data_IF_042691829386
#
_entry.id   IF_042691829386
#
_cell.length_a   1.000
_cell.length_b   1.000
_cell.length_c   1.000
_cell.angle_alpha   90.00
_cell.angle_beta   90.00
_cell.angle_gamma   90.00
#
_symmetry.space_group_name_H-M   'P 1'
#
loop_
_entity.id
_entity.type
_entity.pdbx_description
1 polymer ?
#
# COMPACT_ATOMS: atom_id res chain seq x y z
N UNK A 1 3.48 -8.51 -22.16
CA UNK A 1 3.35 -9.53 -22.67
C UNK A 1 3.29 -9.19 -24.14
N UNK A 2 3.96 -9.66 -24.87
CA UNK A 2 4.00 -9.78 -26.55
C UNK A 2 3.75 -10.99 -27.66
N UNK A 3 2.88 -10.79 -28.37
CA UNK A 3 3.03 -11.54 -29.48
C UNK A 3 3.72 -11.24 -30.74
N UNK A 4 4.99 -11.54 -31.00
CA UNK A 4 5.72 -10.68 -32.04
C UNK A 4 6.10 -9.36 -31.73
N UNK A 5 5.41 -8.57 -32.27
CA UNK A 5 5.92 -6.81 -31.89
C UNK A 5 4.79 -6.23 -31.33
N UNK A 6 3.93 -7.27 -30.79
CA UNK A 6 2.70 -6.23 -30.15
C UNK A 6 2.57 -6.53 -29.03
N UNK A 7 2.38 -5.50 -28.39
CA UNK A 7 1.13 -5.74 -26.68
C UNK A 7 0.28 -6.49 -26.66
N UNK A 8 0.02 -7.61 -26.27
CA UNK A 8 -1.18 -8.19 -26.02
C UNK A 8 -2.05 -8.15 -24.31
N UNK A 9 -0.71 -7.93 -23.45
CA UNK A 9 -1.24 -7.62 -22.30
C UNK A 9 -0.47 -6.80 -21.34
N UNK A 10 -0.73 -5.85 -20.42
CA UNK A 10 0.12 -5.21 -19.68
C UNK A 10 0.42 -5.46 -18.26
N UNK A 11 1.17 -5.45 -17.76
CA UNK A 11 1.24 -5.36 -15.82
C UNK A 11 1.57 -4.54 -15.19
N UNK A 12 1.22 -2.80 -14.64
CA UNK A 12 1.91 -2.25 -14.40
C UNK A 12 1.90 -1.94 -12.82
N UNK A 13 3.18 -2.15 -11.94
CA UNK A 13 3.08 -2.15 -10.51
C UNK A 13 4.07 -1.13 -9.98
N UNK A 14 2.58 -0.07 -9.44
CA UNK A 14 3.63 1.05 -9.12
C UNK A 14 2.90 1.18 -7.23
N UNK A 15 3.95 1.04 -6.76
CA UNK A 15 3.54 1.97 -5.30
C UNK A 15 3.13 3.43 -4.61
N UNK A 16 1.89 3.88 -4.55
CA UNK A 16 1.13 4.83 -4.21
C UNK A 16 -0.28 4.95 -4.04
N UNK A 17 -0.60 5.38 -2.57
CA UNK A 17 -1.99 5.79 -2.07
C UNK A 17 -2.97 6.80 -3.52
N UNK A 18 -3.59 5.77 -4.04
CA UNK A 18 -4.40 6.54 -4.52
C UNK A 18 -5.50 7.78 -4.03
N UNK A 19 -4.56 8.73 -3.23
CA UNK A 19 -5.79 9.42 -2.46
C UNK A 19 -5.28 11.21 -3.24
N UNK A 20 -4.85 11.01 -4.86
CA UNK A 20 -4.88 12.61 -4.76
C UNK A 20 -6.44 13.59 -4.69
N UNK A 21 -7.70 13.39 -5.16
CA UNK A 21 -8.84 13.62 -4.73
C UNK A 21 -8.98 14.10 -3.48
N UNK A 22 -9.95 15.54 -3.19
CA UNK A 22 -10.31 16.10 -1.76
C UNK A 22 -11.83 14.65 -1.28
N UNK A 23 -12.02 14.44 -0.05
CA UNK A 23 -12.82 13.39 0.45
C UNK A 23 -13.98 14.50 -0.07
N UNK A 24 -14.30 16.04 -0.14
CA UNK A 24 -15.38 16.19 -0.33
C UNK A 24 -16.06 16.01 -1.85
N UNK A 25 -14.73 15.81 -2.43
CA UNK A 25 -15.41 14.91 -4.14
C UNK A 25 -16.30 13.57 -3.66
N UNK A 26 -17.32 13.73 -4.33
CA UNK A 26 -18.97 13.05 -3.97
C UNK A 26 -18.93 12.14 -5.48
N UNK A 27 -18.02 12.11 -5.97
CA UNK A 27 -18.39 11.46 -7.08
C UNK A 27 -16.94 9.88 -7.03
N UNK A 28 -17.25 8.90 -7.62
CA UNK A 28 -16.66 7.38 -7.97
C UNK A 28 -15.67 7.66 -8.62
N UNK A 29 -14.45 7.37 -8.31
CA UNK A 29 -13.15 7.50 -8.98
C UNK A 29 -12.09 6.64 -8.37
N UNK A 30 -11.65 5.96 -9.63
CA UNK A 30 -10.52 4.92 -9.38
C UNK A 30 -8.89 5.85 -8.85
N UNK A 31 -9.65 7.13 -8.92
CA UNK A 31 -8.20 8.32 -8.48
C UNK A 31 -7.19 7.91 -8.94
N UNK A 32 -5.88 7.96 -8.62
CA UNK A 32 -4.62 8.23 -9.35
C UNK A 32 -4.53 6.48 -10.38
N UNK A 33 -4.31 5.43 -9.68
CA UNK A 33 -4.18 4.31 -10.36
C UNK A 33 -4.80 4.01 -11.28
N UNK A 34 -6.45 4.69 -11.74
CA UNK A 34 -7.57 4.21 -12.33
C UNK A 34 -6.90 5.33 -13.54
N UNK A 35 -6.48 7.00 -13.13
CA UNK A 35 -6.20 7.42 -14.47
C UNK A 35 -4.90 7.22 -14.79
N UNK A 36 -4.16 6.75 -14.24
CA UNK A 36 -2.95 6.33 -14.48
C UNK A 36 -2.49 5.56 -15.59
N UNK A 37 -4.13 4.13 -15.52
CA UNK A 37 -4.45 3.52 -16.72
C UNK A 37 -5.23 4.17 -17.71
N UNK A 38 -5.31 5.22 -17.37
CA UNK A 38 -6.26 5.37 -18.76
C UNK A 38 -5.26 6.48 -19.93
N UNK A 39 -4.52 7.42 -18.92
CA UNK A 39 -3.30 7.85 -19.64
C UNK A 39 -2.15 7.01 -20.64
N UNK A 40 -1.73 5.73 -20.00
CA UNK A 40 -1.22 4.53 -20.55
C UNK A 40 -1.37 4.02 -21.59
N UNK A 41 -2.87 3.72 -21.45
CA UNK A 41 -4.01 3.10 -22.62
C UNK A 41 -3.07 3.04 -24.13
N UNK A 42 -3.41 4.62 -24.36
CA UNK A 42 -2.96 5.18 -25.97
C UNK A 42 -1.58 5.24 -26.24
N UNK A 43 -0.21 4.95 -25.10
CA UNK A 43 0.62 4.34 -25.49
C UNK A 43 1.29 2.90 -25.88
N UNK A 44 0.64 1.99 -25.08
CA UNK A 44 0.61 0.48 -24.78
C UNK A 44 -0.51 0.13 -25.79
N UNK A 45 -1.42 0.98 -26.41
CA UNK A 45 -2.31 -0.16 -27.49
C UNK A 45 -2.90 -0.92 -26.69
N UNK A 46 -2.40 -1.24 -25.39
CA UNK A 46 -3.99 -2.24 -24.67
C UNK A 46 -3.76 -1.76 -23.14
N UNK A 47 -5.27 -2.23 -22.11
CA UNK A 47 -5.82 -1.27 -21.36
C UNK A 47 -4.55 -2.21 -20.00
N UNK A 48 -3.84 -1.17 -19.53
CA UNK A 48 -3.26 -2.09 -18.50
C UNK A 48 -3.49 -2.97 -16.95
N UNK A 49 -3.52 -3.65 -16.48
CA UNK A 49 -3.47 -4.24 -15.65
C UNK A 49 -2.62 -3.19 -14.71
N UNK A 50 -3.37 -2.44 -13.66
CA UNK A 50 -3.08 -1.79 -12.46
C UNK A 50 -2.69 -2.56 -11.00
N UNK A 51 -1.52 -3.17 -10.87
CA UNK A 51 -1.12 -3.23 -9.49
C UNK A 51 -0.80 -2.28 -7.84
N UNK A 52 -1.26 -2.01 -7.23
CA UNK A 52 -1.06 -1.07 -6.32
C UNK A 52 0.37 -2.05 -5.15
N UNK A 53 1.55 -1.91 -5.85
CA UNK A 53 2.15 -2.40 -4.53
C UNK A 53 2.12 -2.05 -3.07
N UNK A 54 3.64 -2.02 -2.67
CA UNK A 54 4.33 -2.19 -1.10
C UNK A 54 4.31 -0.39 -0.86
N UNK A 55 2.70 0.42 -1.12
CA UNK A 55 2.38 1.59 -0.72
C UNK A 55 2.49 1.79 0.71
N UNK A 56 2.09 1.33 1.92
CA UNK A 56 2.03 1.57 3.28
C UNK A 56 2.18 3.24 3.17
N UNK A 57 3.75 3.42 3.48
CA UNK A 57 4.32 4.77 3.54
C UNK A 57 4.10 5.16 2.25
N UNK A 58 3.34 5.26 1.07
CA UNK A 58 4.09 5.67 -0.35
C UNK A 58 2.57 6.69 -0.27
N UNK A 59 2.95 8.19 -0.67
CA UNK A 59 1.72 9.16 -0.31
C UNK A 59 2.22 9.87 -1.47
N UNK A 60 1.04 10.21 -2.37
CA UNK A 60 1.19 11.54 -3.58
C UNK A 60 1.18 13.03 -2.71
N UNK A 61 0.80 13.26 -1.48
CA UNK A 61 0.92 14.58 -0.79
C UNK A 61 1.70 15.11 -0.98
N UNK A 62 3.18 15.24 -0.98
CA UNK A 62 4.24 15.96 -1.05
C UNK A 62 4.21 16.28 -2.37
N UNK A 63 3.93 15.57 -3.35
CA UNK A 63 4.02 15.85 -4.91
C UNK A 63 2.78 16.84 -5.71
N UNK A 64 1.26 16.83 -5.28
CA UNK A 64 0.44 17.24 -5.16
C UNK A 64 0.59 18.88 -5.12
N UNK A 65 -0.29 19.63 -5.73
CA UNK A 65 -0.30 21.21 -5.66
C UNK A 65 -1.85 21.41 -5.32
N UNK A 66 -2.60 20.33 -5.46
CA UNK A 66 -3.97 20.69 -5.51
C UNK A 66 -4.48 18.96 -5.07
N UNK A 67 -5.72 19.17 -4.53
CA UNK A 67 -6.75 18.11 -4.66
C UNK A 67 -8.38 17.44 -5.03
N UNK A 68 -7.80 18.13 -6.53
CA UNK A 68 -8.84 18.08 -7.68
C UNK A 68 -8.67 17.20 -8.67
N UNK A 69 -9.54 17.40 -9.36
CA UNK A 69 -9.63 16.56 -11.04
C UNK A 69 -8.89 17.01 -11.70
N UNK A 70 -8.48 18.48 -11.80
CA UNK A 70 -7.09 18.95 -12.59
C UNK A 70 -6.39 18.43 -12.20
N UNK A 71 -5.72 18.35 -10.70
CA UNK A 71 -4.40 17.97 -9.99
C UNK A 71 -4.12 16.58 -10.08
N UNK A 72 -5.50 15.94 -10.33
CA UNK A 72 -5.35 14.51 -10.58
C UNK A 72 -4.81 14.15 -12.00
N UNK A 73 -5.53 14.57 -13.00
CA UNK A 73 -5.14 14.91 -14.07
C UNK A 73 -3.41 15.02 -14.50
N UNK A 74 -2.74 16.10 -13.98
CA UNK A 74 -1.40 16.38 -14.17
C UNK A 74 -0.59 15.53 -13.91
N UNK A 75 -1.05 14.63 -12.40
CA UNK A 75 -0.51 13.88 -11.64
C UNK A 75 -0.04 12.40 -13.06
N UNK A 76 -1.10 12.10 -13.02
CA UNK A 76 -1.71 10.87 -13.58
C UNK A 76 -0.81 10.90 -15.04
N UNK A 77 -0.65 12.04 -15.68
CA UNK A 77 0.10 12.48 -17.36
C UNK A 77 1.42 12.43 -17.18
N UNK A 78 1.68 12.95 -16.14
CA UNK A 78 3.18 13.12 -15.84
C UNK A 78 4.07 11.22 -15.59
N UNK A 79 3.03 10.38 -14.57
CA UNK A 79 3.53 9.33 -14.40
C UNK A 79 3.21 8.61 -15.65
N UNK A 80 2.11 8.34 -16.76
CA UNK A 80 2.08 7.89 -17.48
C UNK A 80 2.91 8.15 -18.59
N UNK A 81 3.37 9.28 -18.81
CA UNK A 81 4.69 9.62 -19.39
C UNK A 81 6.06 9.28 -19.11
N UNK A 82 5.97 9.04 -18.12
CA UNK A 82 7.54 8.57 -17.55
C UNK A 82 7.67 7.03 -17.92
N UNK A 83 6.54 6.44 -17.66
CA UNK A 83 6.31 4.72 -17.79
C UNK A 83 6.38 4.74 -19.18
N UNK A 84 6.05 5.41 -20.26
CA UNK A 84 6.29 5.25 -21.58
C UNK A 84 7.18 5.25 -22.38
N UNK A 85 7.96 6.62 -21.43
CA UNK A 85 9.69 6.57 -21.41
C UNK A 85 10.48 6.19 -21.51
N UNK A 86 9.93 4.69 -20.57
CA UNK A 86 11.02 3.83 -19.85
C UNK A 86 11.60 2.71 -20.99
N UNK A 87 12.73 2.50 -21.05
CA UNK A 87 13.85 2.43 -22.03
C UNK A 87 14.54 1.00 -21.42
N UNK A 88 14.17 0.60 -20.21
CA UNK A 88 14.93 -0.68 -20.21
C UNK A 88 13.94 -1.75 -20.30
N UNK A 89 14.60 -2.86 -21.35
CA UNK A 89 13.44 -4.13 -22.05
C UNK A 89 15.14 -4.81 -21.06
N UNK A 90 13.79 -6.11 -20.56
CA UNK A 90 14.52 -7.60 -20.27
C UNK A 90 13.59 -8.52 -20.49
N UNK A 91 13.57 -9.67 -21.46
CA UNK A 91 12.74 -10.67 -21.79
C UNK A 91 13.24 -11.61 -20.74
N UNK A 92 11.73 -12.06 -20.14
CA UNK A 92 11.65 -12.87 -19.05
C UNK A 92 10.72 -14.06 -19.08
N UNK A 93 10.91 -15.48 -19.17
CA UNK A 93 10.28 -16.29 -19.40
C UNK A 93 8.74 -16.74 -18.18
N UNK A 94 7.54 -16.75 -19.02
CA UNK A 94 6.67 -16.86 -18.28
C UNK A 94 5.77 -18.05 -18.31
N UNK A 95 6.38 -19.33 -17.52
CA UNK A 95 5.53 -20.42 -17.69
C UNK A 95 5.60 -21.29 -16.41
N UNK A 96 4.57 -22.36 -16.35
CA UNK A 96 5.11 -23.25 -15.44
C UNK A 96 4.62 -22.87 -14.38
N UNK A 97 3.26 -22.30 -14.15
CA UNK A 97 2.72 -21.39 -12.87
C UNK A 97 2.88 -22.49 -11.96
N UNK A 98 3.25 -22.06 -10.19
CA UNK A 98 2.79 -22.39 -9.28
C UNK A 98 2.27 -21.70 -8.34
N UNK A 99 1.51 -21.61 -7.19
CA UNK A 99 1.03 -21.14 -6.85
C UNK A 99 1.64 -22.05 -4.50
N UNK A 100 1.63 -21.04 -3.72
CA UNK A 100 1.75 -21.21 -2.48
C UNK A 100 1.38 -20.20 -1.76
N UNK A 101 0.42 -20.45 -1.20
CA UNK A 101 0.18 -19.83 0.25
C UNK A 101 1.07 -19.59 1.61
N UNK A 102 1.49 -18.66 1.96
CA UNK A 102 2.62 -18.75 3.41
C UNK A 102 1.47 -18.31 4.33
N UNK A 103 1.11 -18.93 5.01
CA UNK A 103 0.39 -17.82 6.41
C UNK A 103 1.13 -17.43 7.56
N UNK A 104 0.60 -16.36 7.63
CA UNK A 104 1.25 -15.79 9.07
C UNK A 104 0.24 -14.76 9.77
N UNK A 105 -0.52 -15.64 10.83
CA UNK A 105 -1.35 -15.39 11.91
C UNK A 105 -0.25 -14.53 13.22
N UNK A 106 -1.26 -13.60 13.68
CA UNK A 106 -0.75 -13.17 14.96
C UNK A 106 -2.10 -13.01 15.97
N UNK A 107 -1.84 -13.05 16.96
CA UNK A 107 -2.86 -12.97 18.12
C UNK A 107 -2.34 -12.47 19.39
N UNK A 108 -2.98 -11.74 19.83
CA UNK A 108 -2.81 -11.23 21.75
C UNK A 108 -3.97 -10.21 22.15
N UNK A 109 -3.66 -11.01 23.37
CA UNK A 109 -5.25 -9.40 23.55
C UNK A 109 -4.73 -7.93 24.01
N UNK A 110 -5.53 -7.02 24.02
CA UNK A 110 -5.11 -5.62 23.90
C UNK A 110 -5.05 -5.52 25.13
N UNK A 111 -3.75 -4.52 25.40
CA UNK A 111 -3.87 -3.85 26.73
C UNK A 111 -4.54 -2.81 27.14
N UNK A 112 -5.73 -2.91 27.44
CA UNK A 112 -6.88 -2.03 27.87
C UNK A 112 -6.75 -1.19 28.64
N UNK A 113 -5.72 -1.38 29.90
CA UNK A 113 -5.13 -0.07 30.51
C UNK A 113 -4.48 0.75 29.71
N UNK A 114 -3.32 0.46 29.29
CA UNK A 114 -2.46 1.22 28.72
C UNK A 114 -3.27 1.70 27.61
N UNK A 115 -4.15 1.51 26.85
CA UNK A 115 -4.99 1.85 25.60
C UNK A 115 -5.58 2.86 26.35
N UNK A 116 -6.39 3.11 27.41
CA UNK A 116 -7.41 3.90 28.45
C UNK A 116 -6.52 5.20 28.59
N UNK A 117 -5.57 4.93 29.15
CA UNK A 117 -4.22 5.95 29.57
C UNK A 117 -3.54 6.63 28.60
N UNK A 118 -3.38 5.98 27.14
CA UNK A 118 -3.07 6.91 26.10
C UNK A 118 -4.41 7.77 25.89
N UNK A 119 -5.16 7.24 25.02
CA UNK A 119 -6.42 7.76 25.08
C UNK A 119 -6.85 9.15 26.27
N UNK A 120 -6.61 8.87 26.97
CA UNK A 120 -7.18 9.83 28.34
C UNK A 120 -5.80 11.12 27.76
N UNK A 121 -4.79 10.67 27.79
CA UNK A 121 -3.67 11.65 27.65
C UNK A 121 -3.70 12.49 25.88
N UNK A 122 -4.63 12.07 24.75
CA UNK A 122 -4.61 11.93 23.60
C UNK A 122 -5.85 13.30 23.78
N UNK A 123 -6.50 12.76 24.87
CA UNK A 123 -7.75 13.62 25.20
C UNK A 123 -7.52 14.86 25.36
N UNK A 124 -6.59 14.40 26.72
CA UNK A 124 -6.33 16.05 27.23
C UNK A 124 -5.42 17.35 25.84
N UNK A 125 -4.40 16.39 25.54
CA UNK A 125 -3.71 17.06 24.31
C UNK A 125 -4.90 17.97 23.31
N UNK A 126 -5.56 17.36 23.00
CA UNK A 126 -7.02 17.72 21.85
C UNK A 126 -6.82 19.32 22.44
N UNK A 127 -7.83 19.17 23.86
CA UNK A 127 -8.28 20.40 24.27
C UNK A 127 -7.10 22.17 24.31
N UNK A 128 -6.28 21.58 24.10
CA UNK A 128 -5.56 22.60 24.08
C UNK A 128 -4.95 22.99 22.88
N UNK A 129 -4.32 22.20 21.79
CA UNK A 129 -4.12 22.09 20.30
C UNK A 129 -5.41 22.63 19.37
N UNK A 130 -5.08 24.25 19.01
CA UNK A 130 -5.63 24.57 17.86
C UNK A 130 -5.21 24.44 17.02
N UNK A 131 -3.97 24.25 16.42
CA UNK A 131 -3.50 24.31 14.55
C UNK A 131 -4.56 23.15 14.17
N UNK A 132 -5.19 22.65 13.05
CA UNK A 132 -6.18 22.06 11.99
C UNK A 132 -5.50 20.80 12.09
N UNK A 133 -3.97 20.67 11.77
CA UNK A 133 -3.38 19.33 11.60
C UNK A 133 -3.02 18.70 12.47
N UNK A 134 -2.79 19.30 13.76
CA UNK A 134 -2.37 18.48 14.93
C UNK A 134 -3.56 18.40 15.60
N UNK A 135 -4.46 18.57 15.51
CA UNK A 135 -5.62 18.29 15.88
C UNK A 135 -6.31 16.93 15.32
N UNK A 136 -6.44 16.66 13.92
CA UNK A 136 -6.63 16.34 13.00
C UNK A 136 -5.71 14.76 13.16
N UNK A 137 -4.58 14.88 13.54
CA UNK A 137 -3.60 13.60 14.20
C UNK A 137 -4.22 13.11 15.15
N UNK A 138 -4.11 14.15 16.41
CA UNK A 138 -5.03 13.97 17.80
C UNK A 138 -5.92 13.06 17.64
N UNK A 139 -7.12 13.30 17.06
CA UNK A 139 -8.19 12.40 16.61
C UNK A 139 -8.25 11.02 15.81
N UNK A 140 -7.56 11.32 15.06
CA UNK A 140 -6.96 9.83 14.16
C UNK A 140 -6.17 9.18 15.57
N UNK A 141 -5.46 9.39 16.40
CA UNK A 141 -4.63 8.59 17.50
C UNK A 141 -5.88 7.50 18.35
N UNK A 142 -6.80 8.82 18.91
CA UNK A 142 -7.95 8.81 19.19
C UNK A 142 -9.11 7.38 19.18
N UNK A 143 -9.22 7.86 17.75
CA UNK A 143 -10.11 6.65 17.32
C UNK A 143 -9.09 5.51 16.74
N UNK A 144 -7.89 5.40 16.59
CA UNK A 144 -7.14 4.33 17.00
C UNK A 144 -7.39 3.38 18.33
N UNK A 145 -7.32 4.24 18.89
CA UNK A 145 -7.12 3.79 20.32
C UNK A 145 -8.75 2.87 20.51
N UNK A 146 -10.03 3.62 20.20
CA UNK A 146 -11.14 3.24 20.23
C UNK A 146 -11.23 1.56 19.12
N UNK A 147 -10.53 1.92 18.41
CA UNK A 147 -10.79 0.77 17.65
C UNK A 147 -9.93 -0.65 18.34
N UNK A 148 -8.72 -0.55 18.56
CA UNK A 148 -8.02 -1.38 19.59
C UNK A 148 -8.57 -1.60 20.71
N UNK A 149 -9.52 -0.99 21.31
CA UNK A 149 -10.37 -1.20 22.82
C UNK A 149 -11.40 -2.10 22.49
N UNK A 150 -12.26 -2.05 21.05
CA UNK A 150 -13.35 -2.63 20.37
C UNK A 150 -13.10 -4.51 20.35
N UNK A 151 -11.70 -4.78 20.36
CA UNK A 151 -11.28 -5.76 20.21
C UNK A 151 -10.53 -6.07 21.27
N UNK A 152 -10.58 -6.46 22.24
CA UNK A 152 -10.51 -7.37 24.02
C UNK A 152 -9.31 -8.52 23.00
N UNK A 153 -9.46 -9.44 22.02
CA UNK A 153 -8.66 -10.33 21.14
C UNK A 153 -8.60 -9.77 20.19
N UNK A 154 -6.80 -9.93 19.70
CA UNK A 154 -6.72 -9.65 18.03
C UNK A 154 -6.43 -10.85 17.82
N UNK A 155 -7.00 -10.98 16.54
CA UNK A 155 -6.85 -11.60 15.61
C UNK A 155 -6.37 -10.85 14.10
N UNK A 156 -4.85 -11.77 13.55
CA UNK A 156 -4.67 -11.00 12.38
C UNK A 156 -3.99 -12.02 11.64
N UNK A 157 -4.80 -12.22 10.35
CA UNK A 157 -4.53 -13.29 9.29
C UNK A 157 -3.64 -12.13 8.14
N UNK A 158 -2.62 -12.31 8.26
CA UNK A 158 -1.51 -12.06 6.60
C UNK A 158 -1.16 -12.74 5.93
N UNK A 159 -2.01 -14.03 5.43
CA UNK A 159 -1.60 -14.76 4.27
C UNK A 159 -1.42 -14.49 3.38
N UNK A 160 -0.21 -14.53 2.93
CA UNK A 160 0.37 -14.23 1.21
C UNK A 160 0.26 -15.08 0.67
N UNK A 161 -0.16 -14.84 -0.89
CA UNK A 161 -0.35 -16.08 -1.88
C UNK A 161 1.18 -15.54 -2.92
N UNK A 162 2.26 -16.64 -2.75
CA UNK A 162 2.98 -16.32 -3.92
C UNK A 162 3.00 -17.06 -4.98
N UNK A 163 2.78 -16.37 -6.35
CA UNK A 163 2.82 -17.22 -7.65
C UNK A 163 4.14 -17.23 -8.47
N UNK A 164 4.86 -18.63 -8.83
CA UNK A 164 5.99 -18.41 -9.13
C UNK A 164 5.61 -19.09 -10.59
N UNK A 165 6.21 -18.48 -11.81
CA UNK A 165 6.17 -18.75 -13.45
C UNK A 165 7.57 -18.26 -14.01
N UNK A 166 8.49 -19.49 -13.84
CA UNK A 166 9.84 -19.55 -14.54
C UNK A 166 10.61 -18.07 -13.75
N UNK A 167 10.69 -17.13 -14.62
CA UNK A 167 11.64 -15.79 -14.22
C UNK A 167 10.81 -14.83 -13.37
N UNK A 168 9.40 -14.62 -13.23
CA UNK A 168 8.38 -14.32 -12.50
C UNK A 168 7.84 -14.80 -11.70
N UNK A 169 8.05 -13.59 -10.35
CA UNK A 169 7.75 -14.05 -8.70
C UNK A 169 6.26 -12.70 -8.84
N UNK A 170 5.41 -13.45 -8.50
CA UNK A 170 4.65 -12.09 -7.96
C UNK A 170 4.36 -12.89 -6.53
N UNK A 171 4.36 -11.74 -5.45
CA UNK A 171 4.11 -11.59 -4.26
C UNK A 171 2.61 -10.74 -3.85
N UNK A 172 1.63 -11.51 -3.48
CA UNK A 172 0.21 -11.13 -3.15
C UNK A 172 0.16 -10.82 -1.85
N UNK A 173 0.15 -9.78 -1.18
CA UNK A 173 -0.23 -9.75 0.34
C UNK A 173 -1.63 -8.99 0.70
N UNK A 174 -2.17 -9.19 2.14
CA UNK A 174 -3.20 -8.64 2.01
C UNK A 174 -3.35 -7.33 3.20
N UNK A 175 -2.34 -6.76 2.86
CA UNK A 175 -2.02 -5.70 3.78
C UNK A 175 -1.22 -4.54 3.20
N UNK A 176 -1.88 -3.46 3.75
CA UNK A 176 -0.56 -2.26 3.70
C UNK A 176 1.09 -2.04 3.89
N UNK A 177 1.75 -2.62 2.93
CA UNK A 177 2.84 -3.15 3.58
C UNK A 177 4.05 -1.45 3.13
N UNK A 178 5.10 -1.20 3.94
CA UNK A 178 5.82 -0.04 3.67
C UNK A 178 6.84 -0.50 2.84
N UNK A 179 7.22 0.48 1.91
CA UNK A 179 7.72 0.66 0.52
C UNK A 179 9.21 -0.06 0.86
N UNK A 180 10.16 0.05 2.49
CA UNK A 180 11.26 -0.78 2.36
C UNK A 180 10.72 -2.16 2.47
N UNK A 181 10.05 -2.86 3.48
CA UNK A 181 9.70 -4.37 3.93
C UNK A 181 9.50 -4.52 1.92
N UNK A 182 8.83 -4.37 1.00
CA UNK A 182 8.83 -4.70 0.12
C UNK A 182 10.33 -4.74 -0.81
N UNK A 183 10.63 -3.64 -0.49
CA UNK A 183 12.14 -3.77 -1.33
C UNK A 183 12.45 -5.37 -0.67
N UNK A 184 12.57 -5.36 0.95
CA UNK A 184 13.24 -7.06 1.16
C UNK A 184 12.73 -7.85 0.69
N UNK A 185 11.21 -8.34 0.34
CA UNK A 185 10.94 -9.25 -0.11
C UNK A 185 11.39 -9.19 -1.91
N UNK A 186 11.44 -8.53 -2.74
CA UNK A 186 11.82 -8.54 -4.13
C UNK A 186 14.15 -8.91 -3.78
N UNK A 187 14.19 -8.64 -3.15
CA UNK A 187 15.77 -8.47 -3.00
C UNK A 187 16.02 -10.26 -2.28
N UNK A 188 14.71 -10.99 -1.62
CA UNK A 188 14.74 -12.43 -1.74
C UNK A 188 14.71 -13.24 -2.17
N UNK A 189 13.87 -12.61 -3.19
CA UNK A 189 13.61 -13.84 -4.16
C UNK A 189 14.45 -13.71 -5.01
N UNK A 190 14.44 -14.88 -5.78
CA UNK A 190 15.62 -15.58 -6.80
C UNK A 190 14.57 -15.61 -7.90
N UNK A 191 13.67 -14.70 -7.98
CA UNK A 191 13.59 -14.70 -9.40
C UNK A 191 13.92 -13.48 -9.96
N UNK A 192 14.17 -13.29 -11.57
CA UNK A 192 14.73 -12.27 -12.67
C UNK A 192 13.85 -11.09 -12.32
N UNK A 193 12.44 -11.34 -11.75
CA UNK A 193 11.58 -10.42 -11.54
C UNK A 193 10.30 -10.54 -10.59
N UNK A 194 11.11 -9.76 -9.55
CA UNK A 194 9.52 -10.02 -8.68
C UNK A 194 8.63 -8.59 -8.16
N UNK A 195 7.46 -8.80 -8.18
CA UNK A 195 6.34 -7.79 -8.18
C UNK A 195 6.20 -8.50 -6.89
N UNK A 196 5.81 -7.04 -5.96
CA UNK A 196 4.64 -6.92 -5.11
C UNK A 196 3.47 -6.73 -4.61
N UNK A 197 2.54 -7.46 -4.55
CA UNK A 197 1.34 -6.88 -4.82
C UNK A 197 0.44 -6.99 -3.95
N UNK A 198 0.61 -5.31 -3.04
CA UNK A 198 -0.44 -5.33 -1.85
C UNK A 198 -1.61 -5.02 -1.92
N UNK A 199 -2.72 -4.96 -1.01
CA UNK A 199 -3.66 -4.41 -0.80
C UNK A 199 -4.78 -5.95 -1.36
N UNK A 200 -4.10 -6.92 -1.64
CA UNK A 200 -4.42 -8.43 -2.17
C UNK A 200 -4.97 -9.55 -1.87
N UNK A 201 -6.15 -10.15 -2.18
CA UNK A 201 -6.72 -11.23 -1.25
C UNK A 201 -7.31 -10.38 -0.25
N UNK A 202 -7.40 -9.77 -0.06
CA UNK A 202 -7.53 -9.33 1.61
C UNK A 202 -7.21 -7.84 2.54
N UNK A 203 -8.01 -7.58 3.18
CA UNK A 203 -6.94 -6.21 3.81
C UNK A 203 -7.23 -6.19 5.43
N UNK A 204 -6.23 -6.27 5.82
CA UNK A 204 -5.82 -6.39 7.18
C UNK A 204 -5.41 -5.27 8.04
N UNK A 205 -4.33 -4.69 7.92
CA UNK A 205 -3.63 -3.47 8.55
C UNK A 205 -2.12 -3.20 7.96
N UNK A 206 -2.08 -2.08 8.46
CA UNK A 206 -0.47 -1.04 8.07
C UNK A 206 0.47 -2.43 8.78
N UNK A 207 1.68 -2.59 7.67
CA UNK A 207 2.65 -3.68 8.12
C UNK A 207 3.89 -2.69 7.75
N UNK A 208 4.87 -2.09 8.85
CA UNK A 208 5.21 -1.23 9.39
C UNK A 208 7.04 -1.70 10.15
N UNK A 209 7.79 -1.30 9.39
CA UNK A 209 9.23 -1.59 10.18
C UNK A 209 9.08 -0.76 11.65
N UNK A 210 10.07 -1.84 12.85
CA UNK A 210 9.74 -1.27 13.99
C UNK A 210 10.27 0.10 14.50
N UNK A 211 11.42 0.96 13.47
CA UNK A 211 11.79 1.87 13.52
C UNK A 211 10.64 3.27 13.14
N UNK A 212 10.04 2.65 12.35
CA UNK A 212 8.45 3.65 11.86
C UNK A 212 6.86 3.71 12.98
N UNK A 213 7.16 2.92 13.27
CA UNK A 213 6.17 2.19 14.33
C UNK A 213 5.26 3.45 15.53
N UNK A 214 6.64 4.79 15.83
CA UNK A 214 6.52 5.74 16.33
C UNK A 214 5.62 6.58 15.85
N UNK A 215 5.59 6.74 14.19
CA UNK A 215 5.61 7.85 13.51
C UNK A 215 4.64 7.94 12.62
N UNK A 216 4.01 9.06 11.95
CA UNK A 216 3.23 8.61 11.08
C UNK A 216 1.67 7.61 11.36
N UNK A 217 0.75 8.05 10.40
CA UNK A 217 -0.52 7.49 10.06
C UNK A 217 -0.33 5.82 10.32
N UNK A 218 0.83 5.37 9.28
CA UNK A 218 0.68 3.72 8.78
C UNK A 218 1.45 3.50 10.54
N UNK A 219 2.12 3.97 11.03
CA UNK A 219 2.48 3.10 13.03
C UNK A 219 1.34 3.71 13.79
N UNK A 220 0.33 4.09 13.46
CA UNK A 220 -1.06 4.96 14.25
C UNK A 220 -1.90 3.55 13.54
N UNK A 221 -1.86 3.40 12.96
CA UNK A 221 -3.19 2.33 12.28
C UNK A 221 -2.49 0.90 12.51
N UNK A 222 -1.36 0.74 12.26
CA UNK A 222 -1.02 -0.53 12.58
C UNK A 222 -1.50 -1.54 13.22
N UNK A 223 -1.90 -2.59 13.75
CA UNK A 223 -2.48 -3.10 14.47
C UNK A 223 -1.17 -4.71 14.97
N UNK A 224 -0.18 -4.66 14.28
CA UNK A 224 1.07 -5.41 14.82
C UNK A 224 1.73 -5.18 15.81
N UNK A 225 1.96 -5.86 16.34
CA UNK A 225 3.32 -5.45 17.59
C UNK A 225 4.52 -5.13 16.79
N UNK A 226 5.16 -3.95 17.80
CA UNK A 226 6.40 -3.84 17.32
C UNK A 226 7.52 -4.84 16.89
N UNK A 227 7.84 -4.83 15.49
CA UNK A 227 9.01 -5.56 15.25
C UNK A 227 8.34 -7.22 14.56
N UNK A 228 6.90 -7.42 14.76
CA UNK A 228 5.96 -8.06 13.99
C UNK A 228 6.57 -7.93 12.46
N UNK A 229 6.56 -7.14 11.85
CA UNK A 229 6.43 -6.62 10.39
C UNK A 229 7.53 -7.31 9.98
N UNK A 230 8.71 -7.30 10.29
CA UNK A 230 10.03 -7.91 10.25
C UNK A 230 10.10 -9.56 10.13
N UNK A 231 9.28 -10.17 10.66
CA UNK A 231 8.98 -11.65 11.09
C UNK A 231 7.85 -12.06 9.64
N UNK A 232 7.40 -10.84 9.52
CA UNK A 232 6.12 -11.19 8.21
C UNK A 232 6.78 -11.40 6.98
N UNK A 233 8.46 -10.62 6.58
CA UNK A 233 8.58 -10.33 4.99
C UNK A 233 10.33 -11.14 5.94
#
# INVERSE_FOLDING_TARGET
FFNNKNIIAAIVNMSCHSTVNSPLELQISADLLGNVRRELTPYLMVEPFMMNGNAGDMSNRLYRHNNDFGELKRVSVGIASRIAGFNHEESIEVSNVQAKDVPFTVEYDADTKALLEKKKELEEKLQIVTEFDDRKWLLSEIAGCDRKLKQEHVFIDLTSTIIRMNDLELVIIPCELAARLGVQIKQSSNAKLCLVWGYANGHSTYVVEAKGFNGGHDGISTQLKKGQAEEYV
#
